data_IF_725685157840
#
_entry.id   IF_725685157840
#
_cell.length_a   1.000
_cell.length_b   1.000
_cell.length_c   1.000
_cell.angle_alpha   90.00
_cell.angle_beta   90.00
_cell.angle_gamma   90.00
#
_symmetry.space_group_name_H-M   'P 1'
#
loop_
_entity.id
_entity.type
_entity.pdbx_description
1 polymer ?
#
# COMPACT_ATOMS: atom_id res chain seq x y z
N UNK A 1 -10.73 -31.08 25.34
CA UNK A 1 -9.74 -31.09 24.18
C UNK A 1 -9.88 -30.46 23.09
N UNK A 2 -9.41 -29.27 23.05
CA UNK A 2 -9.69 -28.15 22.00
C UNK A 2 -9.13 -28.40 21.01
N UNK A 3 -9.35 -28.21 19.98
CA UNK A 3 -9.03 -28.29 18.49
C UNK A 3 -9.08 -27.29 18.37
N UNK A 4 -8.41 -26.33 18.38
CA UNK A 4 -8.13 -25.22 17.55
C UNK A 4 -7.77 -25.64 16.36
N UNK A 5 -9.21 -25.07 15.15
CA UNK A 5 -9.15 -25.17 14.05
C UNK A 5 -8.39 -24.27 12.94
N UNK A 6 -7.35 -24.42 13.22
CA UNK A 6 -6.41 -23.61 12.35
C UNK A 6 -6.39 -23.90 11.11
N UNK A 7 -7.13 -22.81 10.60
CA UNK A 7 -7.47 -22.72 8.90
C UNK A 7 -6.20 -22.44 8.15
N UNK A 8 -5.60 -23.15 7.57
CA UNK A 8 -4.91 -23.02 6.49
C UNK A 8 -4.55 -21.35 6.39
N UNK A 9 -2.89 -20.81 6.44
CA UNK A 9 -3.07 -19.67 6.16
C UNK A 9 -3.25 -18.55 5.06
N UNK A 10 -3.23 -19.42 3.97
CA UNK A 10 -3.63 -19.25 2.46
C UNK A 10 -4.74 -18.90 2.22
N UNK A 11 -6.07 -19.72 3.33
CA UNK A 11 -7.31 -19.23 2.95
C UNK A 11 -7.90 -18.01 4.80
N UNK A 12 -6.82 -17.44 4.63
CA UNK A 12 -7.09 -16.24 5.24
C UNK A 12 -7.03 -14.97 4.56
N UNK A 13 -8.36 -13.98 4.78
CA UNK A 13 -8.19 -13.15 4.14
C UNK A 13 -8.06 -11.95 4.81
N UNK A 14 -7.03 -11.31 3.78
CA UNK A 14 -6.00 -10.27 4.08
C UNK A 14 -6.71 -8.94 4.24
N UNK A 15 -8.33 -8.59 3.33
CA UNK A 15 -8.62 -7.63 2.92
C UNK A 15 -10.32 -8.32 2.92
N UNK A 16 -11.42 -7.55 3.20
CA UNK A 16 -12.82 -8.25 3.04
C UNK A 16 -13.89 -7.05 3.11
N UNK A 17 -14.48 -6.35 1.76
CA UNK A 17 -15.53 -6.07 0.77
C UNK A 17 -16.31 -6.81 1.12
N UNK A 18 -17.73 -5.75 2.53
CA UNK A 18 -18.88 -6.32 2.43
C UNK A 18 -20.00 -5.51 2.00
N UNK A 19 -20.69 -5.27 0.94
CA UNK A 19 -22.04 -4.49 0.44
C UNK A 19 -21.14 -3.36 0.31
N UNK A 20 -20.12 -3.00 0.17
CA UNK A 20 -19.66 -1.61 -0.38
C UNK A 20 -20.00 -1.19 -1.67
N UNK A 21 -20.32 0.14 -1.28
CA UNK A 21 -20.44 1.37 -2.83
C UNK A 21 -19.65 2.70 -2.08
N UNK A 22 -19.72 3.12 -3.43
CA UNK A 22 -18.39 4.45 -3.25
C UNK A 22 -19.07 5.42 -4.06
N UNK A 23 -18.37 6.60 -4.11
CA UNK A 23 -18.78 7.79 -4.34
C UNK A 23 -17.52 8.76 -4.17
N UNK A 24 -17.60 9.79 -5.05
CA UNK A 24 -16.60 10.95 -4.94
C UNK A 24 -17.10 12.25 -4.51
N UNK A 25 -18.59 12.34 -5.36
CA UNK A 25 -19.68 13.01 -4.94
C UNK A 25 -20.85 12.23 -4.14
N UNK A 26 -21.57 12.87 -3.15
CA UNK A 26 -22.89 11.98 -2.69
C UNK A 26 -23.55 12.00 -3.77
N UNK A 27 -23.85 11.80 -4.69
CA UNK A 27 -24.44 12.03 -5.89
C UNK A 27 -24.76 10.76 -6.50
N UNK A 28 -23.57 10.40 -7.17
CA UNK A 28 -23.08 9.27 -7.90
C UNK A 28 -22.57 8.23 -7.81
N UNK A 29 -22.66 6.81 -7.51
CA UNK A 29 -22.11 5.40 -7.27
C UNK A 29 -21.37 5.27 -8.15
N UNK A 30 -19.83 5.42 -8.18
CA UNK A 30 -18.95 4.52 -8.92
C UNK A 30 -18.71 3.10 -8.90
N UNK A 31 -18.91 2.70 -7.55
CA UNK A 31 -19.57 1.16 -7.32
C UNK A 31 -20.42 1.03 -6.25
N UNK A 32 -21.04 0.11 -6.65
CA UNK A 32 -22.15 -0.40 -6.12
C UNK A 32 -22.22 -2.32 -5.48
N UNK A 33 -22.56 -2.02 -4.26
CA UNK A 33 -22.93 -3.15 -4.14
C UNK A 33 -21.71 -4.69 -3.65
N UNK A 34 -20.45 -4.18 -3.83
CA UNK A 34 -19.08 -4.87 -4.26
C UNK A 34 -19.06 -5.69 -3.04
N UNK A 35 -19.09 -6.68 -2.82
CA UNK A 35 -18.61 -7.89 -1.91
C UNK A 35 -17.75 -8.22 -2.64
N UNK A 36 -16.22 -8.89 -1.69
CA UNK A 36 -14.77 -9.55 -2.06
C UNK A 36 -14.20 -9.84 -1.03
N UNK A 37 -13.38 -10.70 -1.38
CA UNK A 37 -12.23 -11.20 -0.71
C UNK A 37 -10.60 -11.02 -1.08
N UNK A 38 -9.89 -10.73 -0.70
CA UNK A 38 -8.44 -11.02 -1.10
C UNK A 38 -7.75 -11.73 -0.19
N UNK A 39 -7.51 -12.84 -0.40
CA UNK A 39 -7.03 -14.01 0.46
C UNK A 39 -5.09 -13.70 0.39
N UNK A 40 -4.79 -13.97 1.32
CA UNK A 40 -2.84 -14.04 1.64
C UNK A 40 -2.31 -15.09 0.53
N UNK A 41 -0.98 -14.18 -0.06
CA UNK A 41 -0.51 -15.15 -1.46
C UNK A 41 -1.12 -15.32 -2.49
N UNK A 42 -2.32 -14.83 -2.94
CA UNK A 42 -3.01 -14.78 -4.06
C UNK A 42 -2.55 -13.05 -4.76
N UNK A 43 -2.72 -13.81 -6.12
CA UNK A 43 -2.35 -12.74 -7.18
C UNK A 43 -3.87 -12.24 -7.82
N UNK A 44 -4.53 -11.02 -7.51
CA UNK A 44 -5.72 -10.49 -7.73
C UNK A 44 -5.30 -9.54 -9.77
N UNK A 45 -6.55 -9.73 -10.57
CA UNK A 45 -5.94 -9.05 -11.45
C UNK A 45 -7.70 -8.26 -11.73
N UNK A 46 -7.52 -6.50 -11.52
CA UNK A 46 -8.71 -5.72 -11.80
C UNK A 46 -9.12 -5.86 -13.31
N UNK A 47 -9.84 -6.00 -13.93
CA UNK A 47 -10.25 -5.76 -15.55
C UNK A 47 -11.36 -4.89 -15.86
N UNK A 48 -11.17 -4.25 -16.59
CA UNK A 48 -12.69 -3.32 -16.89
C UNK A 48 -12.19 -1.96 -18.25
N UNK A 49 -13.32 -1.52 -18.57
CA UNK A 49 -13.02 -0.54 -19.25
C UNK A 49 -12.19 0.75 -18.39
N UNK A 50 -12.00 1.96 -19.32
CA UNK A 50 -11.59 3.46 -18.69
C UNK A 50 -12.84 3.91 -17.66
N UNK A 51 -12.54 4.64 -16.59
CA UNK A 51 -13.98 4.69 -15.41
C UNK A 51 -15.08 3.83 -15.21
N UNK A 52 -14.62 2.57 -15.11
CA UNK A 52 -15.33 1.73 -14.69
C UNK A 52 -15.09 1.09 -13.10
N UNK A 53 -14.41 1.98 -12.84
CA UNK A 53 -14.20 2.05 -10.52
C UNK A 53 -12.87 1.28 -10.31
N UNK A 54 -12.30 0.93 -11.20
CA UNK A 54 -10.82 0.20 -10.62
C UNK A 54 -10.11 1.28 -9.78
N UNK A 55 -9.54 1.82 -10.35
CA UNK A 55 -8.73 2.97 -9.33
C UNK A 55 -9.36 3.43 -7.61
N UNK A 56 -10.87 3.43 -8.08
CA UNK A 56 -11.61 3.39 -6.63
C UNK A 56 -11.79 2.39 -5.77
N UNK A 57 -11.90 1.14 -6.17
CA UNK A 57 -11.95 -0.35 -5.73
C UNK A 57 -10.01 -0.30 -4.99
N UNK A 58 -9.49 -0.04 -6.26
CA UNK A 58 -7.95 0.23 -5.06
C UNK A 58 -7.83 0.82 -3.94
N UNK A 59 -8.18 2.31 -3.90
CA UNK A 59 -8.09 3.10 -3.17
C UNK A 59 -8.76 2.87 -1.71
N UNK A 60 -10.22 1.76 -1.78
CA UNK A 60 -10.86 1.67 -1.14
C UNK A 60 -10.24 0.25 -0.26
N UNK A 61 -9.40 -0.79 -1.01
CA UNK A 61 -8.53 -1.56 -0.61
C UNK A 61 -7.21 -1.29 0.10
N UNK A 62 -7.02 0.23 -0.27
CA UNK A 62 -6.09 0.62 0.36
C UNK A 62 -5.79 1.61 1.86
N UNK A 63 -6.92 1.89 1.94
CA UNK A 63 -7.62 2.89 2.70
C UNK A 63 -7.28 3.74 2.64
N UNK A 64 -7.29 4.20 1.37
CA UNK A 64 -7.04 5.72 1.07
C UNK A 64 -8.45 6.73 0.58
N UNK A 65 -9.32 5.70 0.67
CA UNK A 65 -10.51 5.93 0.33
C UNK A 65 -12.09 5.51 1.63
N UNK A 66 -13.07 6.04 1.96
CA UNK A 66 -13.79 5.45 2.88
C UNK A 66 -15.03 5.10 2.09
N UNK A 67 -15.87 3.86 2.56
CA UNK A 67 -16.83 3.82 1.50
C UNK A 67 -18.34 4.68 1.91
N UNK A 68 -18.89 4.71 0.70
CA UNK A 68 -20.06 5.54 1.31
C UNK A 68 -21.51 4.84 1.45
N UNK A 69 -21.16 3.27 1.64
CA UNK A 69 -22.07 2.30 2.54
C UNK A 69 -21.23 0.84 2.68
N UNK A 70 -21.99 -0.26 3.45
CA UNK A 70 -20.87 -1.30 3.37
C UNK A 70 -19.62 -0.98 4.31
N UNK A 71 -18.28 -2.44 4.53
CA UNK A 71 -17.72 -1.93 5.52
C UNK A 71 -16.40 -2.82 4.27
N UNK A 72 -15.10 -1.80 4.74
CA UNK A 72 -14.23 -2.89 3.90
C UNK A 72 -12.99 -3.21 5.54
N UNK A 73 -12.83 -4.50 5.89
CA UNK A 73 -11.90 -4.93 6.66
C UNK A 73 -10.47 -5.07 6.28
N UNK A 74 -9.54 -5.09 7.53
CA UNK A 74 -8.23 -4.90 6.52
C UNK A 74 -7.71 -6.28 8.22
N UNK A 75 -7.29 -7.25 7.79
CA UNK A 75 -6.85 -8.54 8.60
C UNK A 75 -7.94 -8.76 9.62
N UNK A 76 -9.85 -8.54 9.48
CA UNK A 76 -11.04 -8.60 10.03
C UNK A 76 -11.01 -7.50 11.31
N UNK A 77 -10.22 -6.17 11.03
CA UNK A 77 -10.36 -5.07 11.35
C UNK A 77 -10.99 -4.16 10.88
N UNK A 78 -12.25 -3.37 11.31
CA UNK A 78 -12.52 -2.24 10.75
C UNK A 78 -12.40 -1.23 10.60
N UNK A 79 -12.16 -0.37 9.77
CA UNK A 79 -11.36 1.13 9.91
C UNK A 79 -11.48 2.16 11.08
N UNK A 80 -10.18 2.18 11.98
CA UNK A 80 -10.47 2.96 12.61
C UNK A 80 -8.94 3.32 13.40
N UNK A 81 -8.71 4.73 12.76
CA UNK A 81 -7.04 5.35 12.82
C UNK A 81 -6.83 5.69 14.83
N UNK A 82 -7.42 5.35 15.49
CA UNK A 82 -7.41 5.12 16.98
C UNK A 82 -6.95 3.81 17.47
N UNK A 83 -7.54 2.92 16.17
CA UNK A 83 -6.89 1.48 16.68
C UNK A 83 -5.61 1.07 15.96
N UNK A 84 -4.60 0.42 17.29
CA UNK A 84 -3.27 0.16 16.67
C UNK A 84 -3.40 -1.24 15.97
N UNK A 85 -3.81 -1.62 15.87
CA UNK A 85 -4.12 -2.77 15.04
C UNK A 85 -4.06 -2.69 13.71
N UNK A 86 -5.53 -1.93 13.23
CA UNK A 86 -5.79 -1.19 12.18
C UNK A 86 -4.47 -0.65 11.43
N UNK A 87 -4.19 0.46 11.92
CA UNK A 87 -2.60 1.41 11.68
C UNK A 87 -2.07 0.48 11.19
N UNK A 88 -1.25 -0.54 12.01
CA UNK A 88 -0.44 -1.49 11.64
C UNK A 88 -0.57 -2.65 10.36
N UNK A 89 -1.84 -2.64 10.37
CA UNK A 89 -2.87 -3.48 9.12
C UNK A 89 -2.70 -2.88 7.49
N UNK A 90 -2.91 -1.58 7.87
CA UNK A 90 -2.69 -0.30 6.69
C UNK A 90 -1.04 -0.09 6.26
N UNK A 91 -1.07 0.24 7.39
CA UNK A 91 0.75 0.65 6.84
C UNK A 91 1.93 -0.80 6.36
N UNK A 92 1.62 -1.91 6.16
CA UNK A 92 1.45 -2.85 5.35
C UNK A 92 1.06 -3.06 3.93
N UNK A 93 0.19 -2.03 3.34
CA UNK A 93 -0.31 -2.40 2.18
C UNK A 93 0.70 -1.17 1.34
N UNK A 94 1.33 -1.36 0.49
CA UNK A 94 2.06 -0.84 -0.26
C UNK A 94 1.13 -0.71 -1.53
N UNK A 95 1.14 0.99 -1.81
CA UNK A 95 0.28 1.24 -2.94
C UNK A 95 1.67 1.53 -3.82
N UNK A 96 1.50 1.52 -5.12
CA UNK A 96 1.70 2.41 -6.50
C UNK A 96 1.00 3.10 -7.36
N UNK A 97 0.62 4.40 -6.91
CA UNK A 97 -0.47 4.93 -8.02
C UNK A 97 0.45 4.72 -9.12
N UNK A 98 -0.44 5.16 -10.75
CA UNK A 98 -0.03 4.83 -12.06
C UNK A 98 1.25 6.07 -12.49
N UNK A 99 0.77 6.94 -11.38
CA UNK A 99 2.27 8.04 -11.50
C UNK A 99 3.27 7.95 -11.28
N UNK A 100 3.45 6.61 -10.21
CA UNK A 100 4.29 6.20 -9.60
C UNK A 100 4.63 7.20 -8.09
N UNK A 101 4.08 8.81 -8.17
CA UNK A 101 4.34 9.21 -6.78
C UNK A 101 5.57 9.41 -6.71
N UNK A 102 6.45 9.62 -7.15
CA UNK A 102 7.95 9.44 -6.55
C UNK A 102 8.31 11.57 -6.56
N UNK A 103 9.01 11.65 -5.84
CA UNK A 103 9.26 13.03 -5.14
C UNK A 103 10.87 12.91 -6.66
N UNK A 104 10.79 13.90 -7.51
CA UNK A 104 11.48 14.15 -8.32
C UNK A 104 13.08 14.61 -8.09
N UNK A 105 13.15 15.42 -7.26
CA UNK A 105 14.27 16.08 -6.85
C UNK A 105 15.39 15.53 -5.85
N UNK A 106 14.87 14.34 -5.15
CA UNK A 106 15.50 13.80 -4.37
C UNK A 106 16.08 12.16 -4.66
N UNK A 107 16.90 11.70 -3.85
CA UNK A 107 17.49 10.63 -4.38
C UNK A 107 16.53 9.41 -4.28
N UNK A 108 17.11 8.52 -4.83
CA UNK A 108 16.89 6.99 -4.96
C UNK A 108 15.95 6.35 -3.79
N UNK A 109 17.50 6.48 -2.86
CA UNK A 109 17.26 5.87 -1.48
C UNK A 109 16.73 6.93 -0.79
N UNK A 110 16.03 8.39 -0.51
CA UNK A 110 15.22 9.03 0.38
C UNK A 110 13.35 8.45 -0.33
N UNK A 111 13.88 8.01 -1.90
CA UNK A 111 12.83 7.55 -2.19
C UNK A 111 11.95 6.22 -1.78
N UNK A 112 12.80 5.42 -1.43
CA UNK A 112 12.50 4.14 -0.97
C UNK A 112 12.16 4.41 1.12
N UNK A 113 13.03 5.36 1.40
CA UNK A 113 12.96 5.36 3.00
C UNK A 113 11.42 6.00 3.02
N UNK A 114 11.01 7.07 2.20
CA UNK A 114 9.60 7.49 2.19
C UNK A 114 8.20 6.42 2.10
N UNK A 115 8.60 5.03 2.53
CA UNK A 115 8.51 3.83 2.39
C UNK A 115 7.95 3.57 3.87
N UNK A 116 8.89 3.89 4.47
CA UNK A 116 9.25 3.66 5.69
C UNK A 116 8.27 4.50 6.93
N UNK A 117 7.85 5.78 6.27
CA UNK A 117 7.60 6.79 7.19
C UNK A 117 6.31 6.35 8.14
N UNK A 118 5.19 5.41 7.57
CA UNK A 118 3.93 5.03 8.42
C UNK A 118 4.69 4.27 9.85
N UNK A 119 5.22 3.65 9.76
CA UNK A 119 5.94 2.96 11.09
C UNK A 119 6.83 3.57 11.87
N UNK A 120 7.75 5.10 11.26
CA UNK A 120 8.00 5.93 12.15
C UNK A 120 7.91 6.66 13.03
N UNK A 121 7.93 6.50 14.33
CA UNK A 121 7.48 7.69 15.47
C UNK A 121 7.53 9.31 14.41
N UNK A 122 6.61 10.12 14.41
CA UNK A 122 6.01 11.27 13.65
C UNK A 122 7.28 12.35 14.12
N UNK A 123 8.25 12.76 15.09
CA UNK A 123 9.22 13.05 15.55
C UNK A 123 10.25 12.74 14.85
N UNK A 124 10.54 12.04 14.12
CA UNK A 124 12.15 11.14 13.30
C UNK A 124 11.32 11.39 11.83
N UNK A 125 10.29 10.95 11.69
CA UNK A 125 9.66 11.38 10.10
C UNK A 125 9.77 12.84 9.65
N UNK A 126 9.37 13.68 10.34
CA UNK A 126 9.50 15.03 10.29
C UNK A 126 11.29 15.89 9.87
N UNK A 127 12.21 15.36 10.51
CA UNK A 127 12.95 15.63 10.39
C UNK A 127 14.29 15.07 9.41
N UNK A 128 13.32 13.98 8.92
CA UNK A 128 13.94 12.93 7.83
C UNK A 128 14.90 12.23 8.46
N UNK A 129 14.80 11.57 9.83
CA UNK A 129 16.53 11.05 10.55
C UNK A 129 16.16 9.83 10.34
N UNK A 130 15.94 8.91 9.31
CA UNK A 130 16.05 7.55 9.30
C UNK A 130 16.90 7.17 10.72
N UNK A 131 16.65 6.16 10.63
CA UNK A 131 17.10 4.76 11.49
C UNK A 131 18.44 4.49 11.07
N UNK A 132 19.21 3.55 11.26
CA UNK A 132 20.36 2.67 10.83
C UNK A 132 19.70 1.69 9.70
N UNK A 133 19.22 0.82 10.95
CA UNK A 133 18.22 -0.15 10.25
C UNK A 133 17.32 -0.15 9.11
N UNK A 134 16.86 1.39 9.42
CA UNK A 134 16.15 1.47 7.78
C UNK A 134 16.90 1.67 6.63
N UNK A 135 18.34 2.70 6.77
CA UNK A 135 19.13 2.86 5.60
C UNK A 135 19.19 1.40 4.90
N UNK A 136 19.95 0.60 6.18
CA UNK A 136 19.97 -0.58 5.69
C UNK A 136 19.48 -1.62 4.89
N UNK A 137 18.04 -1.62 5.63
CA UNK A 137 17.41 -2.31 4.46
C UNK A 137 16.36 -1.68 3.47
N UNK A 138 16.69 -0.38 3.32
CA UNK A 138 16.65 0.13 1.98
C UNK A 138 17.30 0.10 0.64
N UNK A 139 18.79 -0.39 1.23
CA UNK A 139 20.07 -0.41 0.40
C UNK A 139 19.96 -2.08 0.40
N UNK A 140 19.34 -3.07 1.35
CA UNK A 140 18.76 -4.19 0.60
C UNK A 140 17.91 -4.53 -0.32
N UNK A 141 16.89 -3.60 0.26
CA UNK A 141 15.45 -3.98 -1.02
C UNK A 141 16.20 -3.36 -2.77
N UNK A 142 17.17 -1.81 -2.64
CA UNK A 142 17.71 -1.64 -3.90
C UNK A 142 18.47 -2.40 -4.40
N UNK A 143 19.16 -3.15 -3.75
CA UNK A 143 19.89 -4.60 -4.39
C UNK A 143 19.23 -5.02 -4.80
N UNK A 144 17.77 -5.56 -4.04
CA UNK A 144 16.78 -6.75 -5.06
C UNK A 144 16.51 -6.35 -5.79
N UNK A 145 16.07 -5.18 -6.25
CA UNK A 145 15.44 -4.10 -7.49
C UNK A 145 16.56 -3.71 -8.92
N UNK A 146 17.87 -3.95 -8.63
CA UNK A 146 19.07 -3.41 -9.32
C UNK A 146 19.30 -2.15 -9.34
N UNK A 147 19.14 -1.19 -8.22
CA UNK A 147 19.32 -0.21 -7.93
C UNK A 147 20.67 0.67 -6.90
N UNK A 148 20.67 -0.36 -6.47
CA UNK A 148 21.67 0.23 -5.29
C UNK A 148 22.89 0.92 -5.76
N UNK A 149 23.84 0.68 -6.31
CA UNK A 149 24.44 1.41 -7.23
C UNK A 149 24.28 3.26 -7.65
N UNK A 150 22.55 3.32 -7.46
CA UNK A 150 22.13 4.37 -7.89
C UNK A 150 21.26 4.78 -6.41
N UNK A 151 21.47 4.77 -5.56
CA UNK A 151 21.06 5.17 -4.59
C UNK A 151 20.67 6.83 -4.14
N UNK A 152 21.87 7.28 -4.57
CA UNK A 152 22.09 8.48 -4.68
C UNK A 152 21.59 9.66 -5.67
N UNK A 153 21.38 8.70 -6.90
CA UNK A 153 20.82 9.53 -8.02
C UNK A 153 19.61 10.19 -7.71
N UNK A 154 19.31 11.67 -8.14
CA UNK A 154 18.24 12.04 -8.00
C UNK A 154 16.95 11.25 -9.20
N UNK A 155 15.95 11.01 -8.79
CA UNK A 155 15.19 10.45 -9.30
C UNK A 155 14.59 11.16 -10.66
N UNK A 156 14.55 12.10 -11.07
CA UNK A 156 14.52 13.14 -12.78
C UNK A 156 15.26 12.64 -13.15
N UNK A 157 16.42 12.08 -13.06
CA UNK A 157 17.99 11.52 -13.85
C UNK A 157 17.76 10.06 -14.76
N UNK A 158 17.03 9.48 -13.72
CA UNK A 158 16.39 7.59 -14.05
C UNK A 158 15.50 7.53 -15.08
N UNK A 159 15.65 6.70 -15.72
CA UNK A 159 14.56 5.75 -17.36
C UNK A 159 13.10 5.67 -16.40
N UNK A 160 12.33 5.50 -17.33
CA UNK A 160 10.62 4.96 -16.88
C UNK A 160 11.35 3.70 -16.14
N UNK A 161 11.66 2.73 -16.73
CA UNK A 161 11.84 1.77 -16.23
C UNK A 161 12.58 1.31 -14.75
N UNK A 162 13.60 2.58 -14.57
CA UNK A 162 14.30 2.32 -13.07
C UNK A 162 13.45 3.08 -12.14
N UNK A 163 12.52 4.36 -12.36
CA UNK A 163 11.91 4.97 -11.66
C UNK A 163 10.40 3.96 -11.50
N UNK A 164 9.90 2.79 -12.00
CA UNK A 164 8.97 2.03 -11.73
C UNK A 164 9.47 0.96 -10.42
N UNK A 165 10.86 0.51 -10.76
CA UNK A 165 11.60 0.52 -9.94
C UNK A 165 11.92 0.76 -8.00
N UNK A 166 12.01 1.78 -8.53
CA UNK A 166 11.96 2.78 -7.26
C UNK A 166 10.81 2.80 -6.59
N UNK A 167 9.64 3.00 -7.27
CA UNK A 167 8.31 2.85 -6.86
C UNK A 167 8.06 1.72 -6.42
N UNK A 168 8.42 0.57 -7.03
CA UNK A 168 8.60 -0.95 -6.26
C UNK A 168 9.15 -0.99 -5.09
N UNK A 169 10.27 -0.63 -4.44
CA UNK A 169 11.92 -0.56 -3.94
C UNK A 169 10.55 -0.15 -2.94
N UNK A 170 10.19 1.41 -2.85
CA UNK A 170 9.38 2.11 -1.51
C UNK A 170 8.34 1.54 -1.44
N UNK A 171 7.57 0.59 -1.80
CA UNK A 171 6.59 -0.09 -1.58
C UNK A 171 6.42 -1.39 -0.42
N UNK A 172 8.03 -2.01 -0.67
CA UNK A 172 8.86 -3.17 -0.06
C UNK A 172 8.89 -2.29 0.92
N UNK A 173 9.33 -1.33 1.41
CA UNK A 173 10.25 -0.60 2.15
C UNK A 173 8.72 -0.49 3.36
#
# INVERSE_FOLDING_TARGET
MNMENTLPISTLSIIQMRDVSASYDSENLILKNISMNVKRGTNYAIVGASGSGKSTLLKLMNGMMIPSSGVVLYNYQKPDLKNKEYKKSIAKIGYIPQTLGLVKNTSVLENVLIGALPRLNNLKSFFKMFPKEEIEKAHDILDLVGLDAKSERKVHMLSGGEKRRVAIARALM
#
